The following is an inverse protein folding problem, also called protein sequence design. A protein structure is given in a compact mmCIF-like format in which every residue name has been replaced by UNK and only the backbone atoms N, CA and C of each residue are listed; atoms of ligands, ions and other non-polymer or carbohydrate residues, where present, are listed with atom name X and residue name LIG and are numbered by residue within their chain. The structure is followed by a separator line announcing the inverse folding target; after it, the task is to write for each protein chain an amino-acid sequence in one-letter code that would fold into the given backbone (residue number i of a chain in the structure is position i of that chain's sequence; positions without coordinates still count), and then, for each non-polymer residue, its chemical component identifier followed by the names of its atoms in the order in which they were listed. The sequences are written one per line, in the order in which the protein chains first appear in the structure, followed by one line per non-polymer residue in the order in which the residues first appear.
data_IF_464612222206
#
_entry.id   IF_464612222206
#
_cell.length_a   1.000
_cell.length_b   1.000
_cell.length_c   1.000
_cell.angle_alpha   90.00
_cell.angle_beta   90.00
_cell.angle_gamma   90.00
#
_symmetry.space_group_name_H-M   'P 1'
#
loop_
_entity.id
_entity.type
_entity.pdbx_description
1 polymer ?
#
# COMPACT_ATOMS: atom_id res chain seq x y z
N UNK A 1 8.62 -10.32 2.27
CA UNK A 1 7.68 -11.11 1.63
C UNK A 1 8.00 -12.26 1.55
N UNK A 2 7.98 -13.39 2.18
CA UNK A 2 7.72 -14.61 1.92
C UNK A 2 7.04 -14.78 0.68
N UNK A 3 7.56 -15.05 -0.90
CA UNK A 3 6.88 -15.05 -1.98
C UNK A 3 5.68 -16.01 -1.19
N UNK A 4 4.47 -15.93 -1.55
CA UNK A 4 3.33 -16.70 -1.52
C UNK A 4 3.58 -18.29 -2.23
N UNK A 5 3.01 -19.23 -1.82
CA UNK A 5 3.68 -20.59 -1.96
C UNK A 5 2.75 -21.05 -3.08
N UNK A 6 1.60 -20.79 -3.92
CA UNK A 6 1.47 -20.43 -5.30
C UNK A 6 2.01 -19.74 -6.41
N UNK A 7 2.79 -19.09 -5.75
CA UNK A 7 3.72 -18.06 -6.66
C UNK A 7 5.37 -19.23 -6.65
N UNK A 8 5.49 -19.73 -5.60
CA UNK A 8 6.82 -20.52 -5.89
C UNK A 8 6.38 -22.02 -6.69
N UNK A 9 5.18 -22.04 -6.82
CA UNK A 9 4.71 -24.02 -7.26
C UNK A 9 4.07 -23.25 -9.00
N UNK A 10 4.11 -22.37 -8.85
CA UNK A 10 3.83 -21.08 -10.46
C UNK A 10 4.99 -21.51 -11.02
N UNK A 11 6.65 -20.58 -10.31
CA UNK A 11 7.78 -20.57 -10.85
C UNK A 11 8.49 -21.94 -11.29
N UNK A 12 8.34 -22.99 -10.51
CA UNK A 12 8.65 -24.30 -11.05
C UNK A 12 8.16 -24.94 -12.08
N UNK A 13 7.12 -23.91 -13.20
CA UNK A 13 6.45 -24.45 -14.32
C UNK A 13 6.83 -23.22 -15.22
N UNK A 14 7.01 -22.39 -15.04
CA UNK A 14 7.20 -21.18 -15.78
C UNK A 14 8.23 -20.59 -15.82
N UNK A 15 9.26 -20.44 -14.66
CA UNK A 15 10.64 -20.10 -14.36
C UNK A 15 10.34 -18.10 -14.19
N UNK A 16 11.60 -17.55 -14.90
CA UNK A 16 11.65 -16.15 -14.88
C UNK A 16 10.37 -15.91 -15.84
N UNK A 17 9.35 -16.08 -16.35
CA UNK A 17 8.43 -15.46 -17.05
C UNK A 17 7.88 -14.59 -16.46
N UNK A 18 7.34 -13.34 -16.90
CA UNK A 18 6.26 -12.52 -16.36
C UNK A 18 5.00 -12.79 -15.83
N UNK A 19 4.78 -12.52 -14.61
CA UNK A 19 3.68 -12.94 -14.16
C UNK A 19 2.70 -11.54 -13.90
N UNK A 20 1.12 -11.99 -14.30
CA UNK A 20 0.39 -11.03 -13.86
C UNK A 20 -0.43 -11.18 -12.63
N UNK A 21 -0.16 -10.33 -11.44
CA UNK A 21 -0.98 -10.75 -10.65
C UNK A 21 -2.12 -9.97 -9.96
N UNK A 22 -2.64 -10.22 -9.14
CA UNK A 22 -3.70 -9.05 -8.63
C UNK A 22 -2.97 -8.67 -7.30
N UNK A 23 -2.88 -7.44 -6.93
CA UNK A 23 -2.26 -6.81 -5.43
C UNK A 23 -2.86 -6.07 -5.01
N UNK A 24 -2.87 -5.21 -3.60
CA UNK A 24 -3.59 -4.18 -2.85
C UNK A 24 -2.24 -3.32 -2.60
N UNK A 25 -2.43 -2.67 -2.31
CA UNK A 25 -2.08 -1.21 -1.86
C UNK A 25 -2.20 -0.22 -0.96
N UNK A 26 -2.03 -0.41 0.44
CA UNK A 26 -2.70 0.34 1.32
C UNK A 26 -2.48 1.64 2.12
N UNK A 27 -3.17 2.75 1.70
CA UNK A 27 -3.10 3.76 2.23
C UNK A 27 -3.48 4.04 3.98
N UNK A 28 -3.06 3.80 4.70
CA UNK A 28 -3.32 3.50 6.09
C UNK A 28 -3.49 5.14 6.55
N UNK A 29 -4.57 5.70 7.27
CA UNK A 29 -4.29 7.31 7.59
C UNK A 29 -4.39 7.18 9.16
N UNK A 30 -4.26 8.51 9.58
CA UNK A 30 -4.77 8.65 10.99
C UNK A 30 -4.97 10.33 10.86
N UNK A 31 -6.10 10.37 11.31
CA UNK A 31 -6.91 11.67 10.65
C UNK A 31 -6.27 12.84 11.86
N UNK A 32 -6.27 14.12 11.66
CA UNK A 32 -6.41 15.19 13.07
C UNK A 32 -7.15 15.30 13.66
N UNK A 33 -6.61 15.23 15.44
CA UNK A 33 -7.37 14.85 16.07
C UNK A 33 -8.25 15.63 16.29
N UNK A 34 -9.62 15.98 16.89
CA UNK A 34 -10.32 17.04 17.25
C UNK A 34 -10.16 18.19 17.93
N UNK A 35 -9.96 19.48 17.44
CA UNK A 35 -9.64 20.26 18.70
C UNK A 35 -7.70 20.89 17.99
N UNK A 36 -6.85 19.82 17.25
CA UNK A 36 -6.12 20.40 16.84
C UNK A 36 -5.61 21.64 15.62
N UNK A 37 -4.77 22.61 16.09
CA UNK A 37 -4.16 23.05 15.26
C UNK A 37 -4.71 23.48 14.31
N UNK A 38 -5.30 24.24 13.12
CA UNK A 38 -5.72 24.55 11.58
C UNK A 38 -4.26 24.17 10.67
N UNK A 39 -3.48 24.19 11.05
CA UNK A 39 -1.74 23.50 10.49
C UNK A 39 -1.55 22.16 10.51
N UNK A 40 -2.02 21.54 11.26
CA UNK A 40 -1.94 20.01 11.54
C UNK A 40 -2.67 19.43 10.37
N UNK A 41 -2.22 18.52 9.59
CA UNK A 41 -2.37 17.80 8.69
C UNK A 41 -2.32 16.22 9.18
N UNK A 42 -3.02 15.40 8.82
CA UNK A 42 -2.70 13.78 8.46
C UNK A 42 -2.02 13.23 9.03
N UNK A 43 -1.51 12.42 9.28
CA UNK A 43 -0.53 11.16 9.06
C UNK A 43 -0.61 9.66 8.25
N UNK A 44 0.25 9.40 7.66
CA UNK A 44 0.16 8.09 6.91
C UNK A 44 1.24 7.11 7.43
N UNK A 45 0.73 6.30 7.41
CA UNK A 45 1.85 5.09 8.16
C UNK A 45 2.64 4.37 6.79
N UNK A 46 4.45 4.60 7.18
CA UNK A 46 5.08 3.87 6.33
C UNK A 46 5.89 2.73 6.75
N UNK A 47 6.39 1.89 5.89
CA UNK A 47 7.39 1.03 6.56
C UNK A 47 8.39 1.20 5.57
N UNK A 48 9.47 0.90 6.35
CA UNK A 48 10.72 0.77 5.72
C UNK A 48 11.34 -0.51 5.05
N UNK A 49 11.04 -0.55 3.89
CA UNK A 49 11.84 -1.87 2.97
C UNK A 49 13.35 -2.50 3.19
N UNK A 50 13.09 -3.51 3.84
CA UNK A 50 14.76 -4.19 3.71
C UNK A 50 15.43 -4.52 2.75
N UNK A 51 14.68 -4.62 1.60
CA UNK A 51 15.41 -4.58 0.18
C UNK A 51 16.33 -3.49 -0.14
N UNK A 52 15.87 -2.85 -0.13
CA UNK A 52 16.30 -1.16 -0.80
C UNK A 52 16.56 -0.04 0.05
N UNK A 53 15.93 -0.08 1.34
CA UNK A 53 15.86 0.84 2.21
C UNK A 53 14.84 2.15 2.00
N UNK A 54 14.11 1.84 1.28
CA UNK A 54 12.81 2.57 0.69
C UNK A 54 11.74 2.91 1.79
N UNK A 55 11.30 3.74 1.95
CA UNK A 55 10.12 4.17 2.56
C UNK A 55 8.89 4.31 1.87
N UNK A 56 8.09 3.10 1.73
CA UNK A 56 6.86 2.94 1.44
C UNK A 56 5.61 2.60 2.04
N UNK A 57 4.33 2.71 1.35
CA UNK A 57 3.32 1.85 2.03
C UNK A 57 3.21 0.74 2.28
N UNK A 58 2.64 0.02 2.66
CA UNK A 58 2.11 -1.28 2.85
C UNK A 58 1.64 -1.73 1.82
N UNK A 59 1.99 -3.03 1.29
CA UNK A 59 1.47 -3.26 -0.14
C UNK A 59 1.43 -4.93 0.19
N UNK A 60 0.78 -5.94 -0.69
CA UNK A 60 0.82 -7.44 -0.63
C UNK A 60 0.02 -7.91 -2.08
N UNK A 61 -0.09 -9.07 -2.38
CA UNK A 61 0.16 -9.71 -3.28
C UNK A 61 -1.75 -10.90 -2.88
N UNK A 62 -2.66 -10.62 -3.89
CA UNK A 62 -3.83 -10.99 -3.07
C UNK A 62 -3.24 -13.30 -3.21
N UNK A 63 -3.63 -13.49 -2.09
CA UNK A 63 -3.88 -14.97 -2.70
C UNK A 63 -4.92 -15.56 -3.09
N UNK A 64 -5.09 -16.77 -3.16
CA UNK A 64 -6.02 -17.45 -4.05
C UNK A 64 -7.07 -17.94 -3.46
N UNK A 65 -8.55 -16.99 -3.48
CA UNK A 65 -9.53 -17.28 -2.69
C UNK A 65 -10.11 -16.03 -1.59
N UNK A 66 -9.05 -14.95 -1.65
CA UNK A 66 -8.93 -13.77 -0.75
C UNK A 66 -9.76 -12.47 -1.64
N UNK A 67 -10.71 -12.13 -0.96
CA UNK A 67 -11.16 -10.89 -1.46
C UNK A 67 -9.98 -9.81 -1.01
N UNK A 68 -9.83 -8.83 -2.26
CA UNK A 68 -9.19 -8.07 -2.22
C UNK A 68 -9.09 -7.09 -0.50
N UNK A 69 -10.22 -6.68 -0.27
CA UNK A 69 -10.44 -6.29 1.07
C UNK A 69 -10.00 -7.09 2.24
N UNK A 70 -9.69 -8.50 2.14
CA UNK A 70 -9.41 -9.25 3.06
C UNK A 70 -7.85 -9.06 3.07
N UNK A 71 -7.19 -9.48 1.78
CA UNK A 71 -5.63 -8.80 1.40
C UNK A 71 -4.82 -7.90 2.44
N UNK A 72 -6.24 -6.32 2.20
CA UNK A 72 -5.28 -5.19 2.67
C UNK A 72 -5.55 -4.93 4.29
N UNK A 73 -6.68 -5.86 4.70
CA UNK A 73 -6.51 -6.11 6.50
C UNK A 73 -5.19 -7.10 6.74
N UNK A 74 -5.08 -8.52 6.00
CA UNK A 74 -4.29 -8.65 6.57
C UNK A 74 -2.42 -8.63 6.28
N UNK A 75 -2.31 -8.47 5.07
CA UNK A 75 -1.02 -7.74 4.91
C UNK A 75 -0.51 -6.63 5.83
N UNK A 76 -1.82 -5.66 6.26
CA UNK A 76 -1.32 -4.55 7.51
C UNK A 76 -1.42 -4.89 8.48
N UNK A 77 -1.48 -6.66 9.15
CA UNK A 77 -1.79 -7.13 10.63
C UNK A 77 -0.20 -7.66 10.42
N UNK A 78 0.13 -8.21 9.09
CA UNK A 78 1.31 -9.19 9.10
C UNK A 78 2.72 -8.16 9.30
N UNK A 79 2.58 -7.20 7.90
CA UNK A 79 3.87 -6.43 8.57
C UNK A 79 4.22 -5.50 9.12
N UNK A 80 2.68 -4.74 9.89
CA UNK A 80 3.20 -3.73 10.85
C UNK A 80 1.91 -3.93 12.32
N UNK A 81 1.72 -4.83 12.28
CA UNK A 81 0.70 -5.36 13.61
C UNK A 81 -0.06 -4.73 13.82
N UNK A 82 -1.10 -3.91 13.07
CA UNK A 82 -2.24 -3.21 13.54
C UNK A 82 -3.87 -3.76 12.56
N UNK A 83 -4.35 -3.28 13.52
CA UNK A 83 -6.15 -4.12 13.20
C UNK A 83 -6.60 -2.53 12.15
N UNK A 84 -6.56 -3.02 11.32
CA UNK A 84 -7.23 -2.18 10.16
C UNK A 84 -8.26 -2.32 9.43
N UNK A 85 -9.34 -1.18 9.22
CA UNK A 85 -10.10 -1.12 8.29
C UNK A 85 -10.46 -0.70 7.42
N UNK A 86 -10.88 -1.63 6.53
CA UNK A 86 -11.03 -0.40 5.08
C UNK A 86 -11.97 0.34 4.33
N UNK A 87 -11.83 1.47 4.62
CA UNK A 87 -12.48 2.80 4.30
C UNK A 87 -13.11 2.70 3.26
N UNK A 88 -12.22 2.85 2.06
CA UNK A 88 -12.44 3.03 0.72
C UNK A 88 -11.87 2.76 -0.41
N UNK A 89 -12.21 2.82 -1.51
CA UNK A 89 -11.04 2.61 -2.76
C UNK A 89 -10.62 3.75 -3.15
N UNK A 90 -9.76 3.81 -3.20
CA UNK A 90 -8.92 4.83 -4.41
C UNK A 90 -8.54 4.68 -5.59
N UNK A 91 -8.41 3.51 -6.09
CA UNK A 91 -8.23 3.15 -7.43
C UNK A 91 -7.85 2.17 -7.67
N UNK A 92 -8.05 1.33 -8.95
CA UNK A 92 -7.27 0.90 -9.44
C UNK A 92 -6.49 0.95 -10.65
N UNK A 93 -5.24 -0.20 -10.81
CA UNK A 93 -3.98 0.55 -11.82
C UNK A 93 -2.87 -0.18 -12.01
N UNK A 94 -2.54 -0.24 -12.83
CA UNK A 94 -1.63 -1.09 -13.57
C UNK A 94 0.00 -1.05 -12.88
N UNK A 95 0.56 -1.70 -12.31
CA UNK A 95 1.97 -1.11 -11.25
C UNK A 95 3.10 -2.49 -12.05
N UNK A 96 4.09 -1.97 -12.32
CA UNK A 96 5.18 -2.80 -12.94
C UNK A 96 5.43 -1.95 -14.51
N UNK A 97 6.21 -3.34 -15.22
CA UNK A 97 6.67 -4.01 -14.92
C UNK A 97 7.73 -4.24 -13.54
N UNK A 98 7.84 -4.80 -12.49
CA UNK A 98 8.87 -5.20 -11.46
C UNK A 98 9.70 -6.08 -12.05
N UNK A 99 11.15 -6.05 -11.81
CA UNK A 99 12.20 -7.31 -11.82
C UNK A 99 12.85 -7.19 -10.31
N UNK A 100 13.07 -8.04 -9.70
CA UNK A 100 13.01 -8.68 -8.27
C UNK A 100 14.44 -9.16 -8.66
N UNK A 101 15.08 -9.48 -7.10
CA UNK A 101 16.62 -9.77 -7.21
C UNK A 101 17.06 -10.96 -7.81
N UNK A 102 15.96 -11.82 -7.78
CA UNK A 102 16.19 -13.28 -8.18
C UNK A 102 15.70 -13.35 -9.84
N UNK A 103 15.33 -11.91 -10.64
CA UNK A 103 15.21 -11.99 -11.92
C UNK A 103 13.60 -12.45 -11.95
N UNK A 104 12.76 -12.67 -11.44
CA UNK A 104 11.36 -13.11 -11.72
C UNK A 104 10.99 -11.25 -11.75
N UNK A 105 10.25 -11.24 -13.56
CA UNK A 105 9.26 -10.25 -13.68
C UNK A 105 7.49 -9.95 -13.31
N UNK A 106 7.41 -9.54 -12.55
CA UNK A 106 5.66 -9.06 -12.31
C UNK A 106 5.49 -7.93 -12.86
N UNK A 107 4.04 -7.75 -13.42
CA UNK A 107 2.95 -6.71 -13.40
C UNK A 107 1.73 -6.98 -12.33
N UNK A 108 1.78 -6.29 -11.43
CA UNK A 108 0.18 -5.68 -11.05
C UNK A 108 -0.85 -4.93 -11.38
N UNK A 109 -2.02 -5.80 -11.18
CA UNK A 109 -3.32 -5.31 -11.58
C UNK A 109 -3.38 -4.47 -9.77
N UNK A 110 -2.65 -3.75 -9.39
CA UNK A 110 -2.99 -2.70 -8.00
C UNK A 110 -4.14 -2.41 -7.42
N UNK A 111 -4.79 -2.39 -6.73
CA UNK A 111 -6.09 -1.69 -6.24
C UNK A 111 -5.36 -0.85 -4.72
N UNK A 112 -5.58 0.24 -4.93
CA UNK A 112 -5.50 1.26 -4.05
C UNK A 112 -6.62 0.95 -2.75
N UNK A 113 -6.10 1.53 -1.10
CA UNK A 113 -7.57 1.64 -0.88
C UNK A 113 -7.05 2.37 0.44
N UNK A 114 -8.30 3.33 0.70
CA UNK A 114 -7.68 4.09 2.22
C UNK A 114 -8.31 2.80 3.51
N UNK A 115 -7.40 2.83 4.36
CA UNK A 115 -7.96 1.82 5.54
C UNK A 115 -7.36 3.07 7.12
N UNK A 116 -8.61 2.86 7.95
CA UNK A 116 -7.91 3.54 9.32
C UNK A 116 -7.86 2.60 10.39
N UNK A 117 -7.07 2.65 11.28
CA UNK A 117 -6.53 2.23 12.95
C UNK A 117 -7.25 2.58 13.90
N UNK A 118 -7.04 2.51 15.14
CA UNK A 118 -7.58 3.06 16.22
C UNK A 118 -6.62 4.12 16.03
N UNK A 119 -7.08 5.37 16.82
CA UNK A 119 -6.63 6.17 17.13
C UNK A 119 -5.24 6.56 17.79
N UNK A 120 -5.03 5.53 19.05
CA UNK A 120 -3.89 5.44 19.46
C UNK A 120 -3.50 4.00 19.32
N UNK A 121 -3.25 3.23 17.93
CA UNK A 121 -2.81 2.55 17.78
C UNK A 121 -1.34 2.45 17.35
N UNK A 122 -0.51 1.91 17.63
CA UNK A 122 1.57 2.04 17.19
C UNK A 122 1.60 0.63 16.72
N UNK A 123 2.35 1.19 15.51
CA UNK A 123 2.37 0.04 15.02
C UNK A 123 3.82 -0.70 15.65
N UNK A 124 3.79 -2.03 15.12
CA UNK A 124 5.20 -2.78 15.68
C UNK A 124 5.30 -3.76 14.31
N UNK A 125 6.49 -3.86 13.86
CA UNK A 125 7.43 -4.66 12.97
C UNK A 125 6.85 -6.45 12.85
N UNK A 126 6.39 -6.47 12.09
CA UNK A 126 5.32 -8.09 12.20
C UNK A 126 6.40 -9.08 11.20
N UNK A 127 7.01 -8.68 10.22
CA UNK A 127 8.16 -9.47 9.73
C UNK A 127 9.51 -8.90 9.49
N UNK A 128 10.14 -9.26 8.70
CA UNK A 128 11.52 -9.30 8.23
C UNK A 128 11.51 -8.55 7.56
N UNK A 129 10.37 -8.02 6.31
CA UNK A 129 9.97 -7.47 4.81
C UNK A 129 10.41 -5.63 4.91
N UNK A 130 10.43 -5.42 6.49
CA UNK A 130 10.98 -3.88 6.94
C UNK A 130 11.73 -3.85 8.08
N UNK A 131 12.34 -2.85 8.23
CA UNK A 131 13.63 -2.37 9.36
C UNK A 131 12.91 -1.48 10.31
N UNK A 132 12.16 -0.68 9.56
CA UNK A 132 11.64 0.22 10.56
C UNK A 132 9.27 0.30 10.06
N UNK A 133 9.21 0.86 10.98
CA UNK A 133 7.69 1.12 10.42
C UNK A 133 7.13 2.65 11.46
N UNK A 134 6.62 3.45 10.78
CA UNK A 134 6.62 5.06 11.45
C UNK A 134 5.45 6.12 10.79
N UNK A 135 4.75 6.82 11.56
CA UNK A 135 3.79 7.93 11.23
C UNK A 135 4.24 8.87 10.86
N UNK A 136 4.33 9.40 9.42
CA UNK A 136 4.60 10.63 8.37
C UNK A 136 3.82 11.51 8.29
N UNK A 137 3.78 12.52 8.69
CA UNK A 137 3.12 14.15 8.55
C UNK A 137 3.13 13.80 6.56
N UNK A 138 1.53 13.68 5.40
CA UNK A 138 1.46 14.05 4.91
C UNK A 138 1.93 15.11 4.02
N UNK A 139 2.22 16.35 4.55
CA UNK A 139 2.95 17.43 3.99
C UNK A 139 4.40 17.20 4.00
N UNK A 140 5.06 16.24 4.94
CA UNK A 140 6.63 16.02 4.84
C UNK A 140 6.55 14.71 4.75
N UNK A 141 6.73 13.67 3.64
CA UNK A 141 6.87 12.83 3.46
C UNK A 141 8.38 12.23 2.87
N UNK A 142 8.59 11.27 3.83
CA UNK A 142 10.44 10.82 2.98
C UNK A 142 10.87 11.16 1.12
N UNK A 143 11.78 11.49 1.03
CA UNK A 143 12.15 11.17 0.00
C UNK A 143 12.06 10.31 -1.10
N UNK A 144 12.08 9.21 -0.62
CA UNK A 144 12.72 7.77 -1.49
C UNK A 144 10.47 7.14 -1.26
N UNK A 145 9.66 7.92 -0.61
CA UNK A 145 8.22 7.47 -1.33
C UNK A 145 8.33 8.04 -2.78
N UNK A 146 7.62 7.37 -3.28
CA UNK A 146 8.65 7.08 -4.65
C UNK A 146 6.93 8.30 -5.50
N UNK A 147 7.04 9.06 -6.77
CA UNK A 147 5.46 9.99 -7.38
C UNK A 147 4.38 8.87 -7.40
N UNK A 148 4.00 7.39 -7.52
CA UNK A 148 2.88 7.14 -7.19
C UNK A 148 2.31 7.02 -5.71
N UNK A 149 3.20 6.42 -5.14
CA UNK A 149 2.67 6.15 -3.36
C UNK A 149 2.24 7.59 -3.11
N UNK A 150 2.97 8.31 -3.53
CA UNK A 150 2.39 10.03 -3.37
C UNK A 150 1.33 10.47 -3.89
N UNK A 151 1.05 10.12 -4.94
CA UNK A 151 -0.29 10.45 -5.72
C UNK A 151 -1.55 9.55 -4.78
N UNK A 152 -1.01 8.31 -4.40
CA UNK A 152 -2.21 7.81 -3.39
C UNK A 152 -2.26 8.20 -2.24
N UNK A 153 -1.63 8.55 -1.54
CA UNK A 153 -1.30 9.58 -0.46
C UNK A 153 -2.40 10.88 -0.05
N UNK A 154 -2.29 11.46 -1.31
CA UNK A 154 -3.10 12.73 -1.84
C UNK A 154 -4.36 12.33 -1.82
N UNK A 155 -4.56 10.82 -2.69
CA UNK A 155 -5.85 10.78 -3.39
C UNK A 155 -6.75 10.23 -1.93
N UNK A 156 -5.86 9.60 -1.00
CA UNK A 156 -6.63 9.31 0.39
C UNK A 156 -6.69 10.46 1.37
N UNK A 157 -5.88 11.31 1.46
CA UNK A 157 -6.73 12.61 1.85
C UNK A 157 -7.58 13.22 1.46
N UNK A 158 -7.46 13.39 -0.22
CA UNK A 158 -9.01 13.83 -0.53
C UNK A 158 -10.25 13.42 -0.21
N UNK A 159 -9.95 11.78 -0.19
CA UNK A 159 -11.20 10.79 0.19
C UNK A 159 -11.68 10.68 1.57
N UNK A 160 -10.34 11.50 2.54
CA UNK A 160 -11.19 11.80 4.03
C UNK A 160 -11.71 12.40 4.30
N UNK A 161 -11.32 13.51 3.54
CA UNK A 161 -12.27 14.97 3.40
C UNK A 161 -13.33 15.42 3.19
N UNK A 162 -13.14 15.00 1.74
CA UNK A 162 -14.69 14.89 0.73
C UNK A 162 -14.94 13.70 -0.23
N UNK A 163 -15.37 13.03 0.97
CA UNK A 163 -15.60 11.19 0.55
C UNK A 163 -16.84 10.94 -0.18
N UNK A 164 -18.09 12.10 -0.79
CA UNK A 164 -18.81 12.47 -1.29
C UNK A 164 -18.22 12.82 -3.12
N UNK A 165 -17.71 13.46 -3.08
CA UNK A 165 -17.28 14.06 -4.27
C UNK A 165 -16.10 13.20 -4.68
N UNK A 166 -15.14 12.51 -4.12
CA UNK A 166 -14.04 11.70 -4.30
C UNK A 166 -14.58 10.60 -5.51
N UNK A 167 -13.53 10.18 -6.43
CA UNK A 167 -13.83 9.35 -7.29
C UNK A 167 -12.72 8.51 -7.88
N UNK A 168 -12.70 7.27 -7.64
CA UNK A 168 -11.36 5.99 -7.64
C UNK A 168 -10.93 6.44 -9.02
N UNK A 169 -9.69 6.19 -8.99
CA UNK A 169 -8.57 6.39 -10.26
C UNK A 169 -9.27 4.90 -10.94
N UNK A 170 -9.12 5.24 -12.26
CA UNK A 170 -9.44 3.49 -13.50
C UNK A 170 -7.90 4.01 -13.89
N UNK A 171 -7.17 3.89 -13.67
CA UNK A 171 -6.01 3.55 -13.68
C UNK A 171 -4.50 4.49 -13.68
N UNK A 172 -3.47 4.32 -13.32
CA UNK A 172 -2.56 5.33 -12.85
C UNK A 172 -1.68 5.95 -13.51
N UNK A 173 -1.34 5.11 -15.16
CA UNK A 173 -0.97 6.27 -15.98
C UNK A 173 -1.39 7.07 -16.69
N UNK A 174 -1.21 8.65 -16.65
CA UNK A 174 -1.86 9.82 -17.76
C UNK A 174 -1.62 8.92 -18.65
N UNK A 175 -3.28 9.18 -19.39
CA UNK A 175 -3.39 8.95 -21.10
C UNK A 175 -2.80 10.01 -21.81
N UNK A 176 -1.80 9.76 -22.64
CA UNK A 176 -1.45 10.42 -23.82
C UNK A 176 -2.93 11.08 -24.19
N UNK A 177 -3.19 11.75 -24.28
CA UNK A 177 -4.19 12.51 -24.94
C UNK A 177 -3.71 12.44 -26.78
#
# INVERSE_FOLDING_TARGET
MSTPEFIVNLRKHIGHQQLFLPACTMVVLRPVPPGSSIWEVPKVLLARRADNGNWALVSGICEPGEEVAQTAVREVKEEVGLDAKVEALLGVGLVGPVTFENQDECLFMDTAMLLSVADDAEPVLGDDENTEVNWFSVAHLPDTVNRHQRLLIADAVAQMKHPAGFRPRMGYRKRNA
#
